data_IF_906549560384
#
_entry.id   IF_906549560384
#
_cell.length_a   1.000
_cell.length_b   1.000
_cell.length_c   1.000
_cell.angle_alpha   90.00
_cell.angle_beta   90.00
_cell.angle_gamma   90.00
#
_symmetry.space_group_name_H-M   'P 1'
#
loop_
_entity.id
_entity.type
_entity.pdbx_description
1 polymer ?
#
# COMPACT_ATOMS: atom_id res chain seq x y z
N UNK A 1 3.41 -18.53 -30.01
CA UNK A 1 3.40 -16.78 -29.19
C UNK A 1 4.55 -16.11 -30.44
N UNK A 2 3.50 -14.71 -29.98
CA UNK A 2 4.26 -13.68 -30.77
C UNK A 2 5.40 -13.09 -30.50
N UNK A 3 6.56 -13.06 -31.26
CA UNK A 3 7.35 -12.45 -30.87
C UNK A 3 7.44 -10.74 -30.02
N UNK A 4 7.83 -10.36 -29.27
CA UNK A 4 7.20 -8.87 -29.16
C UNK A 4 8.74 -8.07 -28.26
N UNK A 5 8.94 -7.03 -28.46
CA UNK A 5 10.11 -6.51 -27.91
C UNK A 5 9.88 -5.52 -26.93
N UNK A 6 10.11 -5.93 -25.55
CA UNK A 6 9.57 -5.48 -24.54
C UNK A 6 10.37 -4.38 -23.82
N UNK A 7 10.84 -3.28 -23.56
CA UNK A 7 11.19 -2.13 -23.09
C UNK A 7 11.11 -3.05 -21.60
N UNK A 8 12.18 -3.21 -20.90
CA UNK A 8 11.86 -4.07 -19.62
C UNK A 8 12.25 -2.70 -18.67
N UNK A 9 11.42 -2.95 -17.21
CA UNK A 9 11.89 -1.87 -16.19
C UNK A 9 12.82 -1.63 -15.90
N UNK A 10 13.65 -2.45 -15.60
CA UNK A 10 15.08 -2.80 -15.03
C UNK A 10 15.91 -2.20 -16.10
N UNK A 11 15.58 -1.39 -17.38
CA UNK A 11 16.48 -1.85 -18.47
C UNK A 11 17.74 -0.84 -18.46
N UNK A 12 17.52 0.54 -17.94
CA UNK A 12 18.72 1.60 -17.55
C UNK A 12 19.66 0.66 -16.21
N UNK A 13 19.47 -0.47 -15.50
CA UNK A 13 20.07 -1.26 -14.83
C UNK A 13 20.86 -2.44 -15.60
N UNK A 14 19.84 -2.87 -16.58
CA UNK A 14 20.07 -3.64 -17.35
C UNK A 14 21.52 -3.63 -18.46
N UNK A 15 21.47 -2.10 -19.21
CA UNK A 15 22.31 -1.61 -19.70
C UNK A 15 23.36 -1.26 -18.94
N UNK A 16 23.71 -0.40 -17.64
CA UNK A 16 24.78 -0.06 -17.17
C UNK A 16 25.87 -1.50 -16.65
N UNK A 17 24.85 -2.64 -16.68
CA UNK A 17 25.91 -3.85 -16.12
C UNK A 17 26.16 -4.37 -17.71
N UNK A 18 25.98 -4.16 -18.83
CA UNK A 18 26.24 -4.56 -20.29
C UNK A 18 27.38 -4.01 -20.65
N UNK A 19 28.47 -5.49 -20.51
CA UNK A 19 29.73 -5.04 -20.68
C UNK A 19 29.86 -4.09 -22.01
N UNK A 20 29.17 -4.51 -22.94
CA UNK A 20 29.11 -3.27 -24.15
C UNK A 20 28.89 -2.05 -24.18
N UNK A 21 28.10 -1.51 -22.96
CA UNK A 21 27.85 -0.64 -22.51
C UNK A 21 28.68 0.25 -21.84
N UNK A 22 29.39 -0.58 -20.98
CA UNK A 22 30.22 -0.20 -20.50
C UNK A 22 31.70 0.35 -21.46
N UNK A 23 31.68 -0.54 -22.01
CA UNK A 23 32.92 -0.45 -23.54
C UNK A 23 32.52 0.64 -24.27
N UNK A 24 31.33 0.63 -24.78
CA UNK A 24 30.87 2.30 -25.17
C UNK A 24 31.35 3.42 -24.71
N UNK A 25 30.90 3.57 -23.13
CA UNK A 25 31.13 5.11 -22.10
C UNK A 25 32.68 4.65 -22.16
N UNK A 26 33.07 3.77 -21.56
CA UNK A 26 34.85 4.14 -21.61
C UNK A 26 36.05 3.91 -22.62
N UNK A 27 35.64 3.59 -24.05
CA UNK A 27 36.44 3.42 -25.16
C UNK A 27 35.83 3.90 -26.12
N UNK A 28 36.91 4.57 -26.84
CA UNK A 28 36.11 5.26 -28.93
C UNK A 28 36.82 3.46 -29.90
N UNK A 29 36.92 2.32 -29.05
CA UNK A 29 37.14 1.61 -30.17
C UNK A 29 36.36 1.11 -30.88
N UNK A 30 34.77 1.49 -30.87
CA UNK A 30 33.43 0.43 -31.27
C UNK A 30 33.41 1.50 -32.59
N UNK A 31 32.64 0.99 -33.35
CA UNK A 31 32.33 2.09 -34.99
C UNK A 31 31.34 2.83 -34.17
N UNK A 32 31.92 3.81 -34.94
CA UNK A 32 30.83 5.57 -34.70
C UNK A 32 30.48 5.72 -33.51
N UNK A 33 31.77 5.93 -32.78
CA UNK A 33 31.38 6.08 -31.20
C UNK A 33 32.46 7.67 -31.38
N UNK A 34 31.70 8.47 -30.34
CA UNK A 34 32.45 9.91 -30.47
C UNK A 34 34.04 9.70 -29.38
N UNK A 35 35.05 10.15 -30.16
CA UNK A 35 36.16 10.44 -29.51
C UNK A 35 35.51 10.96 -28.03
N UNK A 36 35.29 12.12 -27.92
CA UNK A 36 34.97 12.80 -26.50
C UNK A 36 34.13 12.21 -25.64
N UNK A 37 34.22 11.61 -24.68
CA UNK A 37 33.31 10.61 -23.24
C UNK A 37 32.10 11.75 -22.82
N UNK A 38 32.23 13.01 -22.81
CA UNK A 38 31.08 13.97 -22.33
C UNK A 38 30.05 13.36 -23.65
N UNK A 39 30.21 13.80 -25.16
CA UNK A 39 29.28 13.14 -25.90
C UNK A 39 28.83 11.88 -25.58
N UNK A 40 29.58 10.63 -25.95
CA UNK A 40 29.37 9.44 -25.94
C UNK A 40 28.53 9.03 -24.28
N UNK A 41 28.63 9.87 -23.10
CA UNK A 41 27.87 10.21 -21.84
C UNK A 41 26.20 10.57 -22.30
N UNK A 42 25.87 11.92 -23.10
CA UNK A 42 25.15 12.45 -23.79
C UNK A 42 24.50 11.97 -24.67
N UNK A 43 25.06 10.60 -25.80
CA UNK A 43 24.03 9.64 -26.76
C UNK A 43 23.93 8.66 -25.70
N UNK A 44 24.60 8.09 -24.94
CA UNK A 44 24.01 7.29 -24.11
C UNK A 44 22.97 7.68 -22.97
N UNK A 45 22.80 8.82 -22.24
CA UNK A 45 21.65 9.44 -21.52
C UNK A 45 20.03 9.94 -22.58
N UNK A 46 20.61 10.39 -23.73
CA UNK A 46 19.32 10.35 -25.29
C UNK A 46 18.80 9.21 -25.24
N UNK A 47 19.43 7.98 -25.41
CA UNK A 47 19.04 6.64 -25.42
C UNK A 47 18.57 6.00 -24.16
N UNK A 48 18.71 6.61 -22.79
CA UNK A 48 18.16 6.13 -21.40
C UNK A 48 16.63 7.24 -21.62
N UNK A 49 16.83 8.20 -22.02
CA UNK A 49 15.39 9.03 -21.74
C UNK A 49 14.71 8.53 -22.74
N UNK A 50 14.68 8.39 -24.10
CA UNK A 50 13.81 7.58 -25.16
C UNK A 50 13.48 6.02 -24.54
N UNK A 51 14.07 5.29 -23.39
CA UNK A 51 13.76 4.24 -23.29
C UNK A 51 12.82 4.26 -22.29
N UNK A 52 13.33 5.06 -21.01
CA UNK A 52 12.70 5.63 -19.64
C UNK A 52 11.37 5.74 -20.46
N UNK A 53 10.82 6.67 -21.16
CA UNK A 53 9.40 7.13 -21.63
C UNK A 53 8.68 6.13 -22.28
N UNK A 54 9.73 4.46 -22.58
CA UNK A 54 8.68 3.63 -23.39
C UNK A 54 8.97 2.18 -22.52
N UNK A 55 9.43 2.28 -21.19
CA UNK A 55 9.67 1.46 -20.19
C UNK A 55 7.78 0.32 -20.25
N UNK A 56 8.13 -0.92 -20.65
CA UNK A 56 7.49 -1.97 -20.55
C UNK A 56 6.26 -1.30 -21.80
N UNK A 57 6.73 -0.86 -22.97
CA UNK A 57 6.00 -0.63 -23.91
C UNK A 57 6.38 -2.09 -24.89
N UNK A 58 5.39 -2.63 -26.01
CA UNK A 58 5.89 -3.55 -26.65
C UNK A 58 5.68 -3.13 -27.84
N UNK A 59 6.83 -3.75 -28.35
CA UNK A 59 7.26 -3.29 -30.20
C UNK A 59 6.80 -4.70 -31.15
N UNK A 60 6.35 -4.70 -32.26
CA UNK A 60 5.47 -5.97 -32.75
C UNK A 60 6.98 -6.37 -33.80
N UNK A 61 8.07 -5.49 -34.21
CA UNK A 61 9.18 -5.85 -34.47
C UNK A 61 10.62 -5.13 -33.83
N UNK A 62 11.93 -5.56 -34.12
CA UNK A 62 12.68 -4.39 -33.82
C UNK A 62 12.98 -3.38 -34.55
N UNK A 63 12.73 -3.15 -35.86
CA UNK A 63 12.39 -2.36 -36.85
C UNK A 63 11.16 -1.20 -36.23
N UNK A 64 10.55 -1.33 -35.73
CA UNK A 64 8.91 -0.66 -35.00
C UNK A 64 9.60 -0.30 -33.79
N UNK A 65 10.53 -0.77 -32.97
CA UNK A 65 11.28 -0.51 -31.90
C UNK A 65 12.80 0.67 -31.98
N UNK A 66 12.97 0.35 -33.28
CA UNK A 66 14.18 1.24 -33.43
C UNK A 66 13.61 2.65 -34.13
N UNK A 67 12.73 2.49 -35.40
CA UNK A 67 11.93 3.87 -35.53
C UNK A 67 11.44 4.22 -34.36
N UNK A 68 10.46 3.86 -33.19
CA UNK A 68 9.92 4.56 -31.99
C UNK A 68 10.82 5.02 -31.09
N UNK A 69 11.87 4.11 -30.76
CA UNK A 69 12.86 4.62 -29.68
C UNK A 69 13.73 5.62 -29.87
N UNK A 70 14.14 5.46 -31.15
CA UNK A 70 15.73 6.21 -31.82
C UNK A 70 15.72 6.94 -33.37
N UNK A 71 14.35 7.19 -34.17
CA UNK A 71 14.44 7.72 -35.19
C UNK A 71 14.50 6.71 -36.38
N UNK A 72 14.83 5.34 -36.02
CA UNK A 72 15.71 4.57 -37.32
C UNK A 72 16.81 4.66 -37.79
N UNK A 73 17.07 4.97 -39.18
CA UNK A 73 18.19 5.15 -39.20
C UNK A 73 18.95 6.36 -39.34
N UNK A 74 17.54 7.66 -39.68
CA UNK A 74 18.02 9.21 -39.33
C UNK A 74 18.02 9.61 -38.14
N UNK A 75 18.23 8.76 -36.88
CA UNK A 75 18.54 8.95 -35.59
C UNK A 75 19.90 9.12 -35.44
N UNK A 76 19.53 9.97 -33.82
CA UNK A 76 20.72 10.46 -33.15
C UNK A 76 21.42 9.74 -32.60
N UNK A 77 21.01 8.46 -32.27
CA UNK A 77 21.67 7.43 -31.45
C UNK A 77 22.54 6.75 -31.99
N UNK A 78 24.02 6.86 -31.84
CA UNK A 78 24.96 5.78 -33.01
C UNK A 78 24.60 4.75 -33.35
N UNK A 79 25.15 4.03 -33.98
CA UNK A 79 24.31 2.19 -34.42
C UNK A 79 24.92 1.50 -33.41
N UNK A 80 25.87 1.40 -33.38
CA UNK A 80 26.67 0.32 -31.73
C UNK A 80 25.72 0.63 -31.19
N UNK A 81 25.87 2.05 -30.52
CA UNK A 81 24.73 1.72 -29.26
C UNK A 81 23.13 1.33 -29.60
N UNK A 82 22.65 1.71 -30.24
CA UNK A 82 21.48 1.36 -31.26
C UNK A 82 21.29 -0.45 -30.91
N UNK A 83 22.23 -0.96 -31.10
CA UNK A 83 21.96 -2.32 -31.24
C UNK A 83 22.51 -3.00 -29.79
N UNK A 84 23.13 -2.44 -29.47
CA UNK A 84 23.13 -2.99 -28.23
C UNK A 84 22.39 -2.71 -27.18
N UNK A 85 21.35 -1.77 -27.50
CA UNK A 85 19.93 -1.31 -26.81
C UNK A 85 19.08 -1.95 -27.26
N UNK A 86 19.21 -2.43 -28.22
CA UNK A 86 17.64 -3.33 -29.14
C UNK A 86 17.95 -5.00 -28.82
N UNK A 87 19.27 -5.47 -28.39
CA UNK A 87 19.39 -6.69 -28.13
C UNK A 87 19.24 -6.35 -26.51
N UNK A 88 19.07 -5.71 -25.46
CA UNK A 88 18.82 -5.31 -24.11
C UNK A 88 16.92 -5.52 -24.03
N UNK A 89 16.30 -5.44 -25.24
CA UNK A 89 15.06 -5.14 -25.15
C UNK A 89 14.78 -6.87 -25.07
N UNK A 90 13.66 -7.57 -24.41
CA UNK A 90 12.85 -8.76 -23.55
C UNK A 90 12.21 -9.15 -24.54
N UNK A 91 13.09 -10.48 -25.36
CA UNK A 91 11.69 -11.27 -26.35
C UNK A 91 10.92 -11.82 -26.37
N UNK A 92 9.90 -12.14 -24.66
CA UNK A 92 9.09 -12.40 -24.32
C UNK A 92 8.37 -11.64 -23.41
N UNK A 93 6.66 -11.62 -23.58
CA UNK A 93 5.52 -11.54 -23.18
C UNK A 93 5.93 -12.25 -21.34
N UNK A 94 6.41 -11.35 -20.27
CA UNK A 94 6.37 -11.84 -18.81
C UNK A 94 5.09 -11.96 -18.94
N UNK A 95 4.21 -12.81 -18.05
CA UNK A 95 2.81 -13.36 -17.91
C UNK A 95 2.07 -11.74 -17.69
N UNK A 96 1.20 -11.40 -18.14
CA UNK A 96 0.29 -9.95 -18.02
C UNK A 96 0.11 -10.41 -16.43
N UNK A 97 0.31 -9.29 -15.75
CA UNK A 97 -0.32 -9.14 -14.21
C UNK A 97 -1.94 -9.91 -14.09
N UNK A 98 -2.19 -10.75 -13.29
CA UNK A 98 -3.49 -11.61 -13.22
C UNK A 98 -4.58 -9.62 -13.35
N UNK A 99 -6.05 -10.35 -13.67
CA UNK A 99 -6.73 -9.32 -13.87
C UNK A 99 -7.33 -9.38 -12.42
N UNK A 100 -7.85 -8.75 -11.81
CA UNK A 100 -8.40 -8.39 -10.33
C UNK A 100 -9.45 -9.04 -10.21
N UNK A 101 -9.67 -10.24 -9.27
CA UNK A 101 -10.86 -11.31 -8.92
C UNK A 101 -12.03 -10.13 -8.19
N UNK A 102 -13.46 -10.86 -8.57
CA UNK A 102 -14.60 -10.52 -8.20
C UNK A 102 -14.22 -9.95 -6.47
N UNK A 103 -14.73 -9.20 -5.86
CA UNK A 103 -14.84 -9.17 -4.06
C UNK A 103 -15.65 -10.14 -3.96
N UNK A 104 -15.80 -10.74 -2.86
CA UNK A 104 -16.56 -11.81 -1.82
C UNK A 104 -17.86 -10.48 -1.86
N UNK A 105 -19.24 -11.75 -1.40
CA UNK A 105 -20.21 -10.46 -1.07
C UNK A 105 -19.98 -10.00 0.43
N UNK A 106 -19.85 -10.71 1.15
CA UNK A 106 -18.95 -10.47 2.55
C UNK A 106 -18.44 -9.46 2.82
N UNK A 107 -17.30 -9.12 1.72
CA UNK A 107 -16.48 -8.10 1.71
C UNK A 107 -17.79 -6.93 1.19
N UNK A 108 -17.84 -6.74 0.07
CA UNK A 108 -18.47 -5.97 -0.60
C UNK A 108 -19.68 -5.19 0.54
N UNK A 109 -20.54 -6.16 0.88
CA UNK A 109 -21.62 -5.45 2.05
C UNK A 109 -20.50 -4.91 3.28
N UNK A 110 -19.12 -5.39 3.96
CA UNK A 110 -18.91 -4.52 4.56
C UNK A 110 -18.23 -3.15 4.34
N UNK A 111 -17.79 -3.35 2.93
CA UNK A 111 -17.05 -2.14 2.35
C UNK A 111 -18.11 -0.57 1.99
N UNK A 112 -19.28 -0.83 2.07
CA UNK A 112 -19.99 -0.11 1.55
C UNK A 112 -20.29 0.60 0.25
N UNK A 113 -20.91 2.20 1.00
CA UNK A 113 -19.92 3.00 0.09
C UNK A 113 -19.08 3.61 -0.12
N UNK A 114 -17.71 3.76 -0.63
CA UNK A 114 -16.36 4.00 -0.60
C UNK A 114 -16.03 4.92 -1.35
N UNK A 115 -15.10 5.67 -1.49
CA UNK A 115 -14.06 6.53 -2.46
C UNK A 115 -12.78 5.31 -2.54
N UNK A 116 -12.03 5.62 -3.77
CA UNK A 116 -11.35 4.53 -4.54
C UNK A 116 -10.33 5.72 -5.20
N UNK A 117 -9.04 4.99 -5.03
CA UNK A 117 -7.62 5.71 -6.30
C UNK A 117 -6.95 4.19 -6.61
N UNK A 118 -7.43 4.60 -8.21
CA UNK A 118 -6.31 3.55 -8.92
C UNK A 118 -4.99 4.33 -8.95
N UNK A 119 -3.64 3.89 -9.06
CA UNK A 119 -2.64 3.95 -8.85
C UNK A 119 -1.58 3.53 -9.76
N UNK A 120 -0.87 3.94 -10.57
CA UNK A 120 0.42 3.37 -11.53
C UNK A 120 1.77 2.99 -10.29
N UNK A 121 1.86 1.41 -10.81
CA UNK A 121 2.91 1.32 -9.77
C UNK A 121 4.61 1.60 -10.25
N UNK A 122 4.34 2.14 -11.78
CA UNK A 122 5.24 2.17 -12.13
C UNK A 122 6.37 3.83 -11.90
N UNK A 123 5.24 4.61 -11.93
CA UNK A 123 6.09 6.07 -11.31
C UNK A 123 5.33 6.55 -9.94
N UNK A 124 4.19 6.04 -9.30
CA UNK A 124 3.30 5.58 -8.27
C UNK A 124 2.65 7.47 -8.45
N UNK A 125 2.10 7.49 -9.83
CA UNK A 125 1.00 8.31 -9.81
C UNK A 125 -0.34 7.95 -9.45
N UNK A 126 -1.15 8.89 -8.26
CA UNK A 126 -2.67 8.37 -8.62
C UNK A 126 -3.38 9.08 -10.24
N UNK A 127 -3.69 7.95 -10.90
CA UNK A 127 -4.33 8.36 -12.46
C UNK A 127 -5.51 8.84 -12.74
N UNK A 128 -6.30 8.03 -11.61
CA UNK A 128 -7.85 7.82 -11.66
C UNK A 128 -8.48 7.83 -9.87
N UNK A 129 -9.48 8.66 -9.82
CA UNK A 129 -10.36 8.54 -8.34
C UNK A 129 -11.72 8.39 -8.52
N UNK A 130 -12.47 7.66 -7.91
CA UNK A 130 -13.61 7.28 -7.96
C UNK A 130 -14.67 7.07 -6.65
N UNK A 131 -15.82 6.89 -6.95
CA UNK A 131 -16.85 6.59 -5.83
C UNK A 131 -17.54 5.25 -6.18
N UNK A 132 -17.87 4.32 -5.28
CA UNK A 132 -18.17 2.92 -5.62
C UNK A 132 -18.95 2.35 -4.50
N UNK A 133 -19.47 1.15 -5.36
CA UNK A 133 -19.96 0.17 -3.82
C UNK A 133 -19.16 -1.32 -4.74
N UNK A 134 -19.55 -2.69 -3.91
CA UNK A 134 -18.75 -3.54 -4.21
C UNK A 134 -17.85 -3.89 -5.07
N UNK A 135 -17.65 -4.23 -6.12
CA UNK A 135 -16.68 -4.47 -6.97
C UNK A 135 -16.68 -3.30 -8.23
N UNK A 136 -16.96 -2.16 -8.19
CA UNK A 136 -16.80 -0.85 -9.03
C UNK A 136 -15.37 -0.67 -9.17
N UNK A 137 -14.55 -0.44 -7.92
CA UNK A 137 -13.01 -0.22 -7.66
C UNK A 137 -12.56 -0.86 -9.17
N UNK A 138 -12.70 -2.14 -9.43
CA UNK A 138 -12.34 -2.71 -10.63
C UNK A 138 -12.96 -2.76 -12.15
N UNK A 139 -14.04 -2.02 -11.92
CA UNK A 139 -14.89 -1.81 -13.16
C UNK A 139 -13.61 -1.46 -14.51
N UNK A 140 -12.51 -0.33 -14.28
CA UNK A 140 -11.99 0.47 -15.08
C UNK A 140 -11.29 -0.57 -15.12
N UNK A 141 -10.60 -1.80 -15.04
CA UNK A 141 -9.33 -2.37 -15.51
C UNK A 141 -10.17 -3.78 -16.27
N UNK A 142 -11.20 -4.58 -15.54
CA UNK A 142 -11.99 -5.37 -16.71
C UNK A 142 -12.34 -5.00 -17.65
N UNK A 143 -12.48 -3.70 -17.98
CA UNK A 143 -13.10 -3.16 -19.24
C UNK A 143 -11.75 -2.92 -20.03
N UNK A 144 -10.97 -2.61 -19.21
CA UNK A 144 -9.76 -2.06 -20.07
C UNK A 144 -8.68 -3.40 -20.76
N UNK A 145 -9.30 -4.34 -20.15
CA UNK A 145 -8.89 -5.82 -20.21
C UNK A 145 -9.43 -6.19 -20.83
N UNK A 146 -10.48 -6.14 -21.44
CA UNK A 146 -12.06 -7.25 -22.11
C UNK A 146 -12.32 -8.03 -21.17
N UNK A 147 -13.03 -7.83 -19.97
CA UNK A 147 -12.98 -9.09 -19.28
C UNK A 147 -14.62 -8.89 -18.68
N UNK A 148 -15.62 -8.91 -20.00
CA UNK A 148 -16.42 -8.38 -19.56
C UNK A 148 -17.92 -10.04 -18.92
N UNK A 149 -17.41 -10.95 -18.31
CA UNK A 149 -18.01 -12.15 -18.03
C UNK A 149 -17.39 -11.64 -16.21
N UNK A 150 -16.39 -11.19 -16.08
CA UNK A 150 -16.73 -10.45 -14.90
C UNK A 150 -16.93 -9.20 -13.94
N UNK A 151 -17.26 -8.42 -15.60
CA UNK A 151 -18.67 -7.51 -15.37
C UNK A 151 -19.53 -7.83 -14.79
N UNK A 152 -20.15 -8.53 -16.01
CA UNK A 152 -21.41 -9.53 -15.73
C UNK A 152 -21.49 -10.48 -14.12
N UNK A 153 -20.79 -11.25 -14.15
CA UNK A 153 -21.01 -11.18 -13.07
C UNK A 153 -20.72 -10.54 -11.55
N UNK A 154 -20.27 -9.57 -11.61
CA UNK A 154 -20.44 -8.20 -10.30
C UNK A 154 -21.54 -7.77 -10.50
N UNK A 155 -22.07 -7.80 -11.86
CA UNK A 155 -23.20 -6.88 -11.65
C UNK A 155 -23.04 -5.40 -12.39
N UNK A 156 -22.02 -5.11 -12.97
CA UNK A 156 -21.16 -3.73 -13.24
C UNK A 156 -21.35 -4.01 -15.09
N UNK A 157 -21.14 -2.36 -15.50
CA UNK A 157 -22.19 -2.15 -16.48
C UNK A 157 -20.20 -1.66 -16.92
N UNK A 158 -20.60 -1.65 -17.99
CA UNK A 158 -19.07 -1.18 -19.07
C UNK A 158 -19.51 1.09 -18.88
N UNK A 159 -18.23 1.36 -18.42
CA UNK A 159 -18.18 2.67 -17.83
C UNK A 159 -18.64 3.30 -19.00
N UNK A 160 -19.39 4.59 -19.06
CA UNK A 160 -19.61 5.68 -19.93
C UNK A 160 -18.11 5.79 -21.03
N UNK A 161 -18.39 6.16 -22.27
CA UNK A 161 -17.57 6.74 -23.12
C UNK A 161 -17.34 8.16 -22.59
N UNK A 162 -16.61 8.43 -21.79
CA UNK A 162 -16.12 9.86 -21.49
C UNK A 162 -14.63 10.43 -21.72
N UNK A 163 -14.13 11.31 -22.13
CA UNK A 163 -12.33 11.79 -21.88
C UNK A 163 -11.66 11.06 -21.09
N UNK A 164 -12.12 11.31 -19.47
CA UNK A 164 -11.72 11.18 -18.77
C UNK A 164 -11.85 9.69 -18.23
N UNK A 165 -12.61 8.53 -18.73
CA UNK A 165 -12.81 7.23 -18.95
C UNK A 165 -11.82 6.77 -19.98
N UNK A 166 -11.73 7.12 -20.33
CA UNK A 166 -10.69 6.83 -22.14
C UNK A 166 -9.32 6.79 -21.32
N UNK A 167 -8.75 8.11 -21.46
CA UNK A 167 -7.74 8.14 -20.32
C UNK A 167 -7.51 7.33 -19.39
N UNK A 168 -8.17 7.18 -18.52
CA UNK A 168 -8.10 5.73 -17.54
C UNK A 168 -7.86 4.44 -18.33
N UNK A 169 -8.80 4.30 -19.33
CA UNK A 169 -8.54 2.72 -20.52
C UNK A 169 -7.57 2.89 -20.93
N UNK A 170 -7.06 3.80 -21.13
CA UNK A 170 -5.49 3.89 -21.53
C UNK A 170 -4.47 3.67 -21.20
N UNK A 171 -4.21 4.46 -20.03
CA UNK A 171 -3.43 4.48 -18.78
C UNK A 171 -3.41 2.68 -18.38
N UNK A 172 -4.66 2.17 -18.26
CA UNK A 172 -4.22 0.73 -17.66
C UNK A 172 -4.12 -0.07 -18.80
N UNK A 173 -4.38 -0.08 -20.07
CA UNK A 173 -3.73 -1.00 -20.99
C UNK A 173 -2.10 -1.05 -20.95
N UNK A 174 -1.63 0.19 -20.49
CA UNK A 174 -0.44 0.69 -20.86
C UNK A 174 0.38 0.22 -19.70
N UNK A 175 -0.25 0.10 -18.38
CA UNK A 175 0.22 -0.78 -16.97
C UNK A 175 0.74 -2.31 -17.60
N UNK A 176 -0.57 -2.67 -17.77
CA UNK A 176 -0.78 -4.13 -18.26
C UNK A 176 -0.18 -4.66 -19.15
N UNK A 177 0.48 -3.87 -20.51
CA UNK A 177 1.36 -4.10 -21.61
C UNK A 177 2.59 -4.18 -21.32
N UNK A 178 2.77 -3.36 -19.97
CA UNK A 178 3.99 -3.13 -19.34
C UNK A 178 4.73 -4.41 -18.21
N UNK A 179 3.39 -5.77 -18.32
CA UNK A 179 3.86 -6.37 -17.33
C UNK A 179 3.11 -6.54 -15.68
N UNK A 180 2.70 -5.48 -15.38
CA UNK A 180 2.54 -4.75 -14.01
C UNK A 180 0.74 -4.47 -13.81
N UNK A 181 0.21 -4.60 -12.69
CA UNK A 181 -0.71 -4.73 -12.27
C UNK A 181 -1.42 -3.22 -11.31
N UNK A 182 -2.27 -2.29 -12.17
CA UNK A 182 -2.97 -1.39 -11.43
C UNK A 182 -3.30 -1.54 -10.00
N UNK A 183 -2.42 -0.51 -8.96
CA UNK A 183 -3.17 -0.79 -7.53
C UNK A 183 -4.13 -0.16 -7.61
N UNK A 184 -4.76 -0.74 -6.59
CA UNK A 184 -6.06 -0.16 -6.11
C UNK A 184 -6.42 0.08 -4.35
N UNK A 185 -6.48 1.09 -4.39
CA UNK A 185 -6.84 1.69 -2.72
C UNK A 185 -8.13 2.25 -2.38
N UNK A 186 -8.76 1.68 -1.37
CA UNK A 186 -9.35 2.37 -0.72
C UNK A 186 -9.15 3.57 -0.15
N UNK A 187 -9.52 5.03 -0.51
CA UNK A 187 -9.12 5.76 0.67
C UNK A 187 -9.87 6.95 1.41
N UNK A 188 -11.09 6.36 1.04
CA UNK A 188 -12.57 6.42 2.52
C UNK A 188 -13.72 5.14 1.98
N UNK A 189 -13.95 4.54 3.32
CA UNK A 189 -15.29 3.35 3.57
C UNK A 189 -16.29 3.78 4.40
N UNK A 190 -17.13 3.45 4.24
CA UNK A 190 -18.27 3.65 5.20
C UNK A 190 -19.49 5.31 5.01
N UNK A 191 -19.05 5.78 4.56
CA UNK A 191 -19.12 7.15 3.46
C UNK A 191 -21.04 7.39 3.94
N UNK A 192 -21.52 7.89 5.12
CA UNK A 192 -23.22 7.74 5.35
C UNK A 192 -23.06 9.44 5.46
N UNK A 193 -23.22 10.68 4.69
CA UNK A 193 -23.20 12.31 4.69
C UNK A 193 -24.87 12.53 5.64
N UNK A 194 -26.01 11.33 5.16
CA UNK A 194 -26.88 12.00 5.64
C UNK A 194 -27.23 11.69 6.90
N UNK A 195 -26.47 10.98 7.75
CA UNK A 195 -26.38 10.90 9.24
C UNK A 195 -25.63 11.79 9.93
N UNK A 196 -24.62 11.87 9.55
CA UNK A 196 -23.42 13.21 10.29
C UNK A 196 -22.65 14.16 9.22
N UNK A 197 -22.84 15.03 8.79
CA UNK A 197 -22.28 16.12 7.98
C UNK A 197 -21.52 16.33 8.74
N UNK A 198 -20.82 16.38 9.26
CA UNK A 198 -19.46 17.06 9.87
C UNK A 198 -18.36 16.26 10.35
N UNK A 199 -19.13 14.89 10.57
CA UNK A 199 -18.00 13.27 10.36
C UNK A 199 -17.66 13.06 8.83
N UNK A 200 -18.46 13.38 7.74
CA UNK A 200 -18.31 13.17 6.25
C UNK A 200 -17.91 13.97 5.97
N UNK A 201 -17.58 15.55 6.51
CA UNK A 201 -16.54 16.13 6.01
C UNK A 201 -14.96 16.06 6.84
N UNK A 202 -15.09 15.94 8.19
CA UNK A 202 -13.57 14.66 8.15
C UNK A 202 -13.32 13.77 7.43
N UNK A 203 -13.68 12.79 7.23
CA UNK A 203 -13.37 11.59 6.35
C UNK A 203 -13.23 11.78 5.37
N UNK A 204 -13.73 13.37 4.71
CA UNK A 204 -13.64 13.26 3.27
C UNK A 204 -11.95 13.95 3.19
N UNK A 205 -11.89 15.14 4.50
CA UNK A 205 -10.19 15.79 4.15
C UNK A 205 -9.32 14.20 5.07
N UNK A 206 -9.74 13.61 5.62
CA UNK A 206 -8.83 12.13 5.68
C UNK A 206 -8.49 11.42 4.00
N UNK A 207 -9.86 11.30 3.41
CA UNK A 207 -9.28 10.83 2.28
C UNK A 207 -8.69 11.33 1.08
N UNK A 208 -8.83 13.21 1.22
CA UNK A 208 -7.70 13.77 0.58
C UNK A 208 -6.12 13.89 0.66
N UNK A 209 -6.19 13.41 1.89
CA UNK A 209 -4.90 13.62 2.80
C UNK A 209 -4.47 11.80 2.47
N UNK A 210 -5.10 11.03 2.31
CA UNK A 210 -4.59 9.72 2.22
C UNK A 210 -4.26 9.51 0.59
N UNK A 211 -5.07 10.06 0.14
CA UNK A 211 -4.65 10.46 -1.47
C UNK A 211 -3.51 10.83 -1.88
N UNK A 212 -3.14 11.98 -1.13
CA UNK A 212 -1.77 12.77 -1.20
C UNK A 212 -0.64 12.08 -0.74
N UNK A 213 -1.08 11.48 0.29
CA UNK A 213 -0.19 10.64 1.02
C UNK A 213 0.50 9.55 -0.02
N UNK A 214 -0.27 8.92 -1.02
CA UNK A 214 0.34 7.74 -1.52
C UNK A 214 1.19 8.08 -2.35
N UNK A 215 1.49 9.42 -2.95
CA UNK A 215 1.67 10.25 -4.13
C UNK A 215 3.13 11.13 -3.21
N UNK A 216 2.86 10.97 -2.09
CA UNK A 216 4.24 11.77 -1.44
C UNK A 216 5.74 11.19 -1.45
N UNK A 217 7.01 12.08 -1.30
CA UNK A 217 8.01 11.18 -1.70
C UNK A 217 8.79 10.62 -0.75
N UNK A 218 8.79 8.66 -0.63
CA UNK A 218 9.34 8.03 0.34
C UNK A 218 10.83 8.47 0.93
N UNK A 219 11.38 9.24 0.39
CA UNK A 219 12.58 9.49 0.73
C UNK A 219 12.78 11.77 1.06
N UNK A 220 12.42 12.30 2.15
CA UNK A 220 12.73 13.46 2.64
C UNK A 220 11.31 14.02 3.19
N UNK A 221 11.85 15.32 3.41
CA UNK A 221 10.92 15.58 4.68
C UNK A 221 9.37 15.90 4.04
N UNK A 222 8.18 15.45 4.66
CA UNK A 222 6.38 15.10 4.03
C UNK A 222 6.79 16.73 3.74
N UNK A 223 6.11 16.87 1.93
CA UNK A 223 5.49 18.40 1.78
C UNK A 223 4.26 18.11 2.11
N UNK A 224 3.54 17.54 2.40
CA UNK A 224 1.87 17.58 3.01
C UNK A 224 2.31 17.32 4.25
N UNK A 225 2.33 18.58 5.31
CA UNK A 225 2.35 18.74 6.90
C UNK A 225 1.35 18.00 8.06
N UNK A 226 -0.08 17.65 7.35
CA UNK A 226 -0.36 16.55 8.02
C UNK A 226 -0.18 15.45 7.92
N UNK A 227 1.00 15.05 7.32
CA UNK A 227 1.69 13.32 7.62
C UNK A 227 3.34 13.80 8.54
N UNK A 228 3.16 15.07 9.22
CA UNK A 228 4.24 15.47 9.57
C UNK A 228 4.52 14.83 11.05
N UNK A 229 3.45 13.95 11.93
CA UNK A 229 3.62 13.53 12.73
C UNK A 229 2.89 11.82 12.28
N UNK A 230 2.82 11.08 11.14
CA UNK A 230 2.65 10.09 10.70
C UNK A 230 3.96 9.20 11.42
N UNK A 231 3.86 7.93 11.90
CA UNK A 231 4.60 6.84 12.36
C UNK A 231 4.13 6.01 11.40
N UNK A 232 5.33 4.92 11.31
CA UNK A 232 4.19 3.56 10.64
C UNK A 232 3.45 3.04 11.22
N UNK A 233 2.90 3.23 12.41
CA UNK A 233 2.17 3.16 13.66
C UNK A 233 0.86 3.31 13.30
N UNK A 234 0.92 4.81 12.82
CA UNK A 234 -0.21 5.86 12.78
C UNK A 234 -0.52 6.31 10.90
N UNK A 235 0.18 5.60 10.09
CA UNK A 235 -0.26 5.57 9.04
C UNK A 235 -1.35 4.68 8.38
N UNK A 236 -1.74 3.36 9.76
CA UNK A 236 -2.59 2.22 9.18
C UNK A 236 -3.81 3.19 9.51
N UNK A 237 -4.32 3.94 10.14
CA UNK A 237 -5.24 4.70 10.24
C UNK A 237 -5.29 5.62 9.54
N UNK A 238 -4.49 6.47 8.41
CA UNK A 238 -4.73 7.67 7.86
C UNK A 238 -4.39 7.19 6.33
N UNK A 239 -4.16 6.37 5.94
CA UNK A 239 -3.64 5.64 4.81
C UNK A 239 -4.29 5.33 3.89
N UNK A 240 -4.42 5.28 2.24
CA UNK A 240 -5.29 4.63 1.53
C UNK A 240 -4.94 2.90 1.66
N UNK A 241 -5.94 2.20 1.83
CA UNK A 241 -5.84 1.14 1.80
C UNK A 241 -5.87 0.28 0.71
N UNK A 242 -4.47 -0.42 0.80
CA UNK A 242 -4.77 -1.50 -0.62
C UNK A 242 -5.68 -2.25 -0.35
N UNK A 243 -6.59 -2.41 -1.72
CA UNK A 243 -8.06 -3.29 -1.48
C UNK A 243 -7.87 -4.76 -0.98
N UNK A 244 -6.51 -5.74 -1.51
CA UNK A 244 -6.07 -6.78 -0.93
C UNK A 244 -5.34 -6.70 0.30
N UNK A 245 -5.82 -5.51 1.56
CA UNK A 245 -5.71 -6.14 2.68
C UNK A 245 -7.05 -5.41 3.12
N UNK A 246 -7.81 -4.91 2.77
CA UNK A 246 -8.99 -4.67 3.21
C UNK A 246 -10.08 -6.40 2.85
N UNK A 247 -9.69 -7.11 2.16
CA UNK A 247 -9.63 -8.32 1.32
C UNK A 247 -9.58 -9.43 2.73
N UNK A 248 -7.91 -9.27 3.06
CA UNK A 248 -7.75 -9.87 4.15
C UNK A 248 -8.14 -9.62 5.44
N UNK A 249 -8.57 -8.79 5.85
CA UNK A 249 -9.51 -8.21 7.40
C UNK A 249 -10.77 -8.53 7.13
N UNK A 250 -11.90 -8.43 6.32
CA UNK A 250 -13.11 -8.19 5.76
C UNK A 250 -13.05 -10.27 5.69
N UNK A 251 -12.52 -10.36 4.93
CA UNK A 251 -12.55 -12.38 4.90
C UNK A 251 -12.06 -12.87 6.32
N UNK A 252 -11.61 -12.36 7.51
CA UNK A 252 -11.40 -12.88 9.12
C UNK A 252 -12.39 -12.84 9.86
N UNK A 253 -13.11 -13.92 10.52
CA UNK A 253 -14.16 -13.73 11.36
C UNK A 253 -13.92 -12.80 12.30
N UNK A 254 -15.36 -12.70 12.88
CA UNK A 254 -15.18 -11.31 13.68
C UNK A 254 -14.87 -12.28 15.01
N UNK A 255 -13.73 -11.52 15.82
CA UNK A 255 -13.45 -11.90 17.19
C UNK A 255 -15.46 -12.43 18.14
N UNK A 256 -14.73 -13.84 18.81
CA UNK A 256 -15.74 -13.79 19.55
C UNK A 256 -15.68 -12.59 21.23
N UNK A 257 -16.89 -12.39 22.14
CA UNK A 257 -16.32 -11.66 22.90
C UNK A 257 -15.20 -11.51 23.69
N UNK A 258 -14.67 -10.13 23.48
CA UNK A 258 -13.51 -9.94 24.17
C UNK A 258 -13.32 -10.37 25.89
N UNK A 259 -12.67 -10.84 26.52
CA UNK A 259 -12.12 -11.02 28.11
C UNK A 259 -12.22 -9.67 28.49
N UNK A 260 -13.05 -9.79 29.67
CA UNK A 260 -13.13 -8.41 30.92
C UNK A 260 -12.66 -9.18 31.92
N UNK A 261 -11.38 -8.47 32.71
CA UNK A 261 -10.16 -7.62 32.35
C UNK A 261 -9.48 -8.13 31.04
N UNK A 262 -8.86 -7.09 29.93
CA UNK A 262 -8.24 -7.65 29.21
C UNK A 262 -7.39 -6.25 28.62
N UNK A 263 -6.02 -6.93 27.44
CA UNK A 263 -5.60 -5.27 26.93
C UNK A 263 -5.74 -6.07 25.50
N UNK A 264 -5.94 -5.04 24.69
CA UNK A 264 -5.90 -4.81 23.68
C UNK A 264 -4.72 -4.74 23.02
N UNK A 265 -3.37 -5.22 22.21
CA UNK A 265 -2.43 -4.64 22.10
C UNK A 265 -2.17 -4.38 20.29
N UNK A 266 -1.95 -3.13 20.16
CA UNK A 266 -2.17 -3.49 18.53
C UNK A 266 -0.72 -2.73 18.22
N UNK A 267 -0.02 -3.69 17.57
CA UNK A 267 1.40 -3.65 16.97
C UNK A 267 1.44 -4.00 15.61
N UNK A 268 1.54 -2.97 14.53
CA UNK A 268 1.36 -2.98 13.07
C UNK A 268 2.58 -3.65 12.83
N UNK A 269 3.75 -3.89 13.11
CA UNK A 269 5.03 -4.54 12.59
C UNK A 269 4.84 -6.20 12.89
N UNK A 270 3.71 -6.59 13.78
CA UNK A 270 3.36 -8.08 13.82
C UNK A 270 2.46 -8.58 12.63
N UNK A 271 2.31 -7.47 11.71
CA UNK A 271 1.53 -8.21 10.51
C UNK A 271 2.08 -9.51 9.75
N UNK A 272 3.54 -9.24 9.73
CA UNK A 272 4.02 -10.37 8.49
C UNK A 272 5.19 -11.08 9.92
N UNK A 273 5.24 -10.83 10.81
CA UNK A 273 6.38 -11.53 12.14
C UNK A 273 5.96 -13.09 12.09
N UNK A 274 6.72 -13.53 12.16
CA UNK A 274 6.70 -15.08 12.86
C UNK A 274 6.17 -15.16 14.18
N UNK A 275 5.96 -15.89 14.68
CA UNK A 275 5.32 -16.35 16.16
C UNK A 275 6.42 -15.95 16.79
N UNK A 276 8.00 -16.50 16.80
CA UNK A 276 8.54 -15.28 17.83
C UNK A 276 9.02 -14.28 17.53
N UNK A 277 9.30 -13.31 16.54
CA UNK A 277 8.92 -11.95 16.66
C UNK A 277 7.83 -10.82 17.10
N UNK A 278 6.62 -11.81 17.08
CA UNK A 278 5.50 -11.29 17.41
C UNK A 278 5.79 -11.13 18.68
N UNK A 279 6.00 -12.36 19.87
CA UNK A 279 6.04 -12.26 20.83
C UNK A 279 7.07 -10.85 21.63
N UNK A 280 8.45 -10.49 20.39
CA UNK A 280 9.35 -9.84 20.74
C UNK A 280 8.41 -8.35 20.59
N UNK A 281 7.96 -7.94 19.89
CA UNK A 281 7.29 -6.98 19.38
C UNK A 281 6.32 -6.66 20.67
N UNK A 282 5.69 -7.76 21.06
CA UNK A 282 4.63 -7.63 22.13
C UNK A 282 5.03 -6.82 23.19
N UNK A 283 6.41 -7.58 23.59
CA UNK A 283 7.30 -7.81 25.07
C UNK A 283 8.02 -5.70 25.07
N UNK A 284 7.68 -4.71 23.91
CA UNK A 284 8.38 -3.68 23.78
C UNK A 284 7.35 -3.17 25.45
N UNK A 285 7.97 -2.13 25.18
CA UNK A 285 7.38 -1.36 27.11
C UNK A 285 6.14 -0.24 26.40
N UNK A 286 5.36 -0.30 27.13
CA UNK A 286 3.86 -0.06 26.52
C UNK A 286 3.42 0.48 28.40
N UNK A 287 2.51 1.42 28.22
CA UNK A 287 2.09 2.52 28.83
C UNK A 287 1.17 2.14 30.49
N UNK A 288 1.35 0.84 30.62
CA UNK A 288 0.48 0.05 31.35
C UNK A 288 0.27 0.77 33.29
N UNK A 289 -0.75 1.35 32.91
CA UNK A 289 -1.20 1.72 34.54
C UNK A 289 -1.26 0.85 35.48
N UNK A 290 -1.19 1.31 36.93
CA UNK A 290 -0.99 0.47 37.88
C UNK A 290 -2.44 -0.53 38.16
N UNK A 291 -3.70 0.10 37.65
CA UNK A 291 -4.98 -0.75 37.36
C UNK A 291 -5.08 -2.16 36.57
N UNK A 292 -4.11 -1.75 35.46
CA UNK A 292 -3.92 -3.07 34.82
C UNK A 292 -2.71 -3.97 35.31
N UNK A 293 -1.91 -3.50 35.75
CA UNK A 293 -0.56 -4.03 36.11
C UNK A 293 -0.90 -4.62 37.71
N UNK A 294 -2.38 -4.43 38.52
CA UNK A 294 -2.67 -5.10 39.36
C UNK A 294 -3.49 -6.41 39.29
N UNK A 295 -3.67 -6.79 38.29
CA UNK A 295 -4.41 -7.75 37.82
C UNK A 295 -3.50 -8.94 37.26
N UNK A 296 -3.78 -10.05 38.09
CA UNK A 296 -3.18 -11.46 38.15
C UNK A 296 -4.19 -11.77 36.94
N UNK A 297 -2.52 -12.55 36.13
CA UNK A 297 -3.02 -13.50 34.56
C UNK A 297 -3.88 -12.23 33.73
N UNK A 298 -3.50 -11.20 33.76
CA UNK A 298 -4.48 -10.46 32.50
C UNK A 298 -3.89 -10.54 30.95
N UNK A 299 -5.28 -11.06 30.43
CA UNK A 299 -4.85 -11.58 28.68
C UNK A 299 -4.10 -10.26 27.99
N UNK A 300 -3.29 -10.37 27.39
CA UNK A 300 -3.23 -9.65 25.88
C UNK A 300 -3.70 -10.09 25.08
N UNK A 301 -4.17 -9.42 24.29
CA UNK A 301 -4.32 -9.78 22.91
C UNK A 301 -3.78 -8.95 21.96
N UNK A 302 -3.14 -9.65 20.96
CA UNK A 302 -2.01 -8.79 20.20
C UNK A 302 -2.73 -8.35 18.98
N UNK A 303 -2.98 -7.37 18.23
CA UNK A 303 -3.48 -7.31 16.83
C UNK A 303 -2.79 -6.52 15.74
N UNK A 304 -2.47 -7.00 14.76
CA UNK A 304 -2.19 -6.29 13.54
C UNK A 304 -3.30 -5.61 12.56
N UNK A 305 -3.44 -4.82 12.26
CA UNK A 305 -4.72 -4.98 11.32
C UNK A 305 -5.83 -5.12 11.48
N UNK A 306 -5.90 -4.90 12.81
CA UNK A 306 -7.31 -5.63 13.64
C UNK A 306 -7.37 -6.82 13.47
N UNK A 307 -6.35 -7.87 12.76
CA UNK A 307 -6.56 -9.47 13.00
C UNK A 307 -5.43 -9.64 14.35
N UNK A 308 -6.07 -10.72 14.92
CA UNK A 308 -5.14 -10.86 16.09
C UNK A 308 -4.67 -12.35 15.91
N UNK A 309 -2.96 -12.16 16.83
CA UNK A 309 -1.80 -12.72 16.39
C UNK A 309 -1.15 -13.05 16.84
N UNK A 310 -1.36 -13.20 18.12
CA UNK A 310 -0.92 -13.96 19.08
C UNK A 310 -2.08 -13.44 20.39
N UNK A 311 -1.99 -14.42 21.44
CA UNK A 311 -2.78 -13.80 22.37
C UNK A 311 -1.68 -14.41 23.93
N UNK A 312 -1.74 -13.85 25.02
CA UNK A 312 -0.72 -13.48 26.04
C UNK A 312 -1.03 -13.56 27.14
N UNK A 313 -0.79 -14.39 28.23
CA UNK A 313 -1.57 -14.02 30.15
C UNK A 313 -0.30 -13.55 30.28
N UNK A 314 -0.25 -12.19 30.90
CA UNK A 314 0.73 -11.20 31.99
C UNK A 314 0.66 -11.90 33.33
N UNK A 315 1.96 -11.94 33.69
CA UNK A 315 1.74 -12.90 35.10
C UNK A 315 3.00 -11.79 35.45
N UNK A 316 3.91 -10.88 34.89
CA UNK A 316 4.27 -9.61 35.86
C UNK A 316 4.51 -8.87 35.12
N UNK A 317 5.47 -7.77 35.77
CA UNK A 317 5.84 -6.66 34.73
C UNK A 317 7.23 -5.57 35.09
N UNK A 318 7.79 -5.30 34.29
CA UNK A 318 8.74 -4.93 34.41
C UNK A 318 8.93 -3.54 34.31
N UNK A 319 9.67 -2.63 34.83
CA UNK A 319 9.83 -1.30 34.26
C UNK A 319 11.06 -0.97 33.32
N UNK A 320 10.79 -0.55 32.04
CA UNK A 320 11.08 -0.09 31.27
C UNK A 320 12.07 1.63 31.73
N UNK A 321 13.34 1.50 31.26
CA UNK A 321 14.01 3.39 31.31
C UNK A 321 13.09 4.07 31.19
N UNK A 322 13.06 5.22 32.50
CA UNK A 322 12.41 6.46 31.98
C UNK A 322 13.34 7.32 31.14
N UNK A 323 12.44 7.71 30.04
CA UNK A 323 13.07 8.40 28.68
C UNK A 323 12.16 9.99 29.00
N UNK A 324 13.25 10.97 28.38
CA UNK A 324 12.88 11.87 28.18
C UNK A 324 11.50 12.24 27.19
N UNK A 325 11.58 12.17 26.04
CA UNK A 325 11.03 11.25 24.80
C UNK A 325 9.89 10.70 25.11
N UNK A 326 9.03 10.02 26.53
CA UNK A 326 7.39 9.23 26.82
C UNK A 326 6.91 10.43 27.49
N UNK A 327 7.53 11.56 28.15
CA UNK A 327 7.17 12.88 28.78
C UNK A 327 7.29 12.73 29.86
N UNK A 328 8.48 11.81 30.59
CA UNK A 328 8.75 10.92 31.76
C UNK A 328 7.87 9.95 32.20
N UNK A 329 7.00 9.18 31.84
CA UNK A 329 6.38 8.12 31.69
C UNK A 329 7.15 6.96 31.68
N UNK A 330 7.13 6.34 32.98
CA UNK A 330 7.64 4.80 33.38
C UNK A 330 6.76 3.70 32.39
N UNK A 331 7.46 3.03 31.47
CA UNK A 331 6.76 2.36 30.62
C UNK A 331 7.18 1.18 31.22
N UNK A 332 6.22 -0.02 30.85
CA UNK A 332 6.17 -1.51 31.78
C UNK A 332 6.56 -2.32 30.34
N UNK A 333 7.26 -3.82 30.32
CA UNK A 333 6.53 -4.77 29.94
C UNK A 333 6.20 -5.68 30.34
N UNK A 334 5.60 -6.80 29.51
CA UNK A 334 4.84 -7.72 30.61
C UNK A 334 5.78 -8.72 30.39
N UNK A 335 5.28 -9.65 31.60
CA UNK A 335 6.37 -10.53 31.72
C UNK A 335 4.67 -12.18 31.74
N UNK A 336 5.12 -12.83 30.81
CA UNK A 336 3.84 -13.79 30.84
C UNK A 336 4.26 -15.03 29.61
N UNK A 337 3.59 -15.76 29.51
CA UNK A 337 3.39 -16.86 28.58
C UNK A 337 2.42 -16.86 27.32
N UNK A 338 2.21 -17.59 26.39
CA UNK A 338 1.30 -17.25 25.40
C UNK A 338 0.42 -18.41 26.47
N UNK A 339 -1.11 -18.12 25.72
CA UNK A 339 -2.32 -18.41 25.96
C UNK A 339 -3.23 -19.48 25.36
N UNK A 340 -2.79 -20.57 25.05
CA UNK A 340 -3.33 -21.60 24.25
C UNK A 340 -4.81 -21.56 24.20
N UNK A 341 -5.07 -21.06 25.42
CA UNK A 341 -7.07 -21.23 25.00
C UNK A 341 -7.47 -20.24 24.24
N UNK A 342 -7.04 -19.03 24.84
CA UNK A 342 -7.31 -17.96 24.27
C UNK A 342 -6.96 -17.31 22.87
N UNK A 343 -5.81 -18.63 22.26
CA UNK A 343 -4.94 -18.37 20.80
C UNK A 343 -6.06 -19.17 20.17
N UNK A 344 -6.41 -20.03 20.70
CA UNK A 344 -7.10 -21.17 19.87
C UNK A 344 -8.49 -20.71 19.64
N UNK A 345 -9.09 -19.44 20.25
CA UNK A 345 -10.16 -18.54 20.28
C UNK A 345 -10.21 -17.08 19.67
N UNK A 346 -8.94 -16.87 19.59
CA UNK A 346 -9.05 -15.53 18.86
C UNK A 346 -8.25 -15.08 17.87
N UNK A 347 -6.76 -16.01 17.81
CA UNK A 347 -6.22 -15.93 16.46
C UNK A 347 -6.55 -15.78 15.23
N UNK A 348 -6.40 -15.18 14.28
CA UNK A 348 -6.87 -14.76 12.93
C UNK A 348 -8.18 -14.48 12.90
N UNK A 349 -8.70 -13.59 14.03
CA UNK A 349 -10.18 -13.79 13.73
C UNK A 349 -9.88 -11.90 13.94
N UNK A 350 -11.30 -11.31 13.46
CA UNK A 350 -10.94 -9.59 13.39
C UNK A 350 -11.34 -8.52 14.63
N UNK A 351 -10.64 -7.92 15.25
CA UNK A 351 -11.21 -7.02 16.70
C UNK A 351 -10.53 -5.44 15.73
N UNK A 352 -12.14 -4.78 16.13
CA UNK A 352 -11.97 -3.29 15.88
C UNK A 352 -12.08 -2.69 17.32
N UNK A 353 -11.86 -1.22 16.82
CA UNK A 353 -11.19 -0.43 17.96
C UNK A 353 -13.29 0.06 18.38
N UNK A 354 -14.10 -0.06 17.91
CA UNK A 354 -14.87 -0.35 18.42
C UNK A 354 -15.89 -1.07 19.61
N UNK A 355 -15.31 -2.63 19.56
CA UNK A 355 -15.34 -3.35 20.57
C UNK A 355 -14.77 -2.80 21.74
N UNK A 356 -14.00 -1.86 21.77
CA UNK A 356 -13.72 -1.51 23.19
C UNK A 356 -14.31 0.15 23.08
N UNK A 357 -15.05 0.37 22.50
CA UNK A 357 -16.18 1.53 22.61
C UNK A 357 -15.47 3.05 22.27
N UNK A 358 -14.13 2.54 21.31
CA UNK A 358 -13.52 3.10 20.97
C UNK A 358 -13.60 3.65 19.30
N UNK A 359 -13.57 5.09 19.33
CA UNK A 359 -13.63 5.61 17.24
C UNK A 359 -12.62 4.76 17.07
N UNK A 360 -11.38 4.62 17.32
CA UNK A 360 -10.37 4.49 16.80
C UNK A 360 -8.79 3.63 17.69
N UNK A 361 -7.66 3.55 17.08
CA UNK A 361 -6.86 2.47 18.14
C UNK A 361 -5.83 3.97 18.79
N UNK A 362 -5.50 4.12 19.84
CA UNK A 362 -4.27 4.92 20.61
C UNK A 362 -3.39 4.80 19.10
N UNK A 363 -2.54 6.13 19.83
CA UNK A 363 -1.56 5.76 18.92
C UNK A 363 -0.20 5.39 19.42
N UNK A 364 -0.05 5.10 20.74
CA UNK A 364 0.45 4.43 21.23
C UNK A 364 0.40 2.57 21.47
N UNK A 365 -0.88 1.91 20.67
CA UNK A 365 -1.13 0.84 20.67
C UNK A 365 -1.95 0.14 22.01
N UNK A 366 -1.64 0.54 22.90
CA UNK A 366 -1.82 0.32 24.49
C UNK A 366 -3.21 0.50 24.24
N UNK A 367 -4.27 -0.49 24.18
CA UNK A 367 -6.13 -0.09 24.66
C UNK A 367 -6.58 -1.22 25.81
N UNK A 368 -6.42 -0.53 26.69
CA UNK A 368 -7.36 -1.35 28.11
C UNK A 368 -8.56 -1.66 28.07
N UNK A 369 -8.76 -2.89 28.20
CA UNK A 369 -10.62 -3.16 28.95
C UNK A 369 -10.40 -3.97 30.02
N UNK A 370 -10.71 -2.91 30.94
CA UNK A 370 -10.43 -2.98 32.64
C UNK A 370 -11.94 -3.36 33.26
N UNK A 371 -13.31 -3.04 32.76
CA UNK A 371 -14.41 -3.05 33.34
C UNK A 371 -15.06 -3.97 31.87
N UNK A 372 -16.34 -3.84 32.33
CA UNK A 372 -17.81 -3.80 31.46
C UNK A 372 -18.35 -2.83 30.97
N UNK A 373 -18.18 -1.87 31.29
CA UNK A 373 -18.86 -0.64 31.28
C UNK A 373 -18.02 0.24 29.87
N UNK A 374 -18.62 0.52 28.62
CA UNK A 374 -17.66 0.92 27.80
C UNK A 374 -17.46 2.67 27.97
N UNK A 375 -16.52 3.34 27.81
CA UNK A 375 -16.00 4.31 27.89
C UNK A 375 -17.04 5.14 27.12
N UNK A 376 -18.00 6.28 28.15
CA UNK A 376 -18.67 7.45 27.43
C UNK A 376 -17.90 8.07 26.42
N UNK A 377 -18.69 8.91 25.65
CA UNK A 377 -17.42 9.75 24.85
C UNK A 377 -17.38 11.23 26.02
N UNK A 378 -16.29 11.22 26.51
CA UNK A 378 -15.64 12.48 27.54
C UNK A 378 -16.31 13.98 26.21
N UNK A 379 -17.58 14.42 27.22
CA UNK A 379 -17.76 15.63 26.32
C UNK A 379 -16.46 16.36 27.08
N UNK A 380 -15.48 16.99 26.06
CA UNK A 380 -14.78 17.88 26.15
C UNK A 380 -15.39 19.17 26.89
N UNK A 381 -14.79 20.15 27.72
CA UNK A 381 -15.16 21.12 28.37
C UNK A 381 -15.52 22.55 27.55
N UNK A 382 -16.15 22.92 26.71
CA UNK A 382 -16.42 24.13 25.64
C UNK A 382 -15.53 24.99 26.78
N UNK A 383 -14.41 25.60 26.00
CA UNK A 383 -13.40 26.59 26.51
C UNK A 383 -14.43 27.89 26.46
N UNK A 384 -14.50 28.89 27.27
CA UNK A 384 -14.96 29.93 27.32
C UNK A 384 -14.58 30.79 26.13
N UNK A 385 -15.90 31.11 25.50
CA UNK A 385 -15.46 31.82 24.05
C UNK A 385 -15.33 32.87 24.22
N UNK A 386 -14.29 33.83 23.95
CA UNK A 386 -14.11 35.51 24.02
C UNK A 386 -15.21 36.45 23.42
#
# INVERSE_FOLDING_TARGET
MRTVWTVPPNIAQTLLESPEIQMFLTSNELPDTADDPRQRLAEFTHALGALSRHIGRTFGSVDAANRELFGGSAGKVPVALRLTVLRALVNHVEDRAPSPKLLPKNICDQLGAYVYALLDPRDRSIFYVGAGRGNRIFTLVWTALGETSKLTEAGEKTPLATPETEAALRRIRTVYESGYAVEHFVVADALNPKTDADHTAAVTAEAVIAALGLTEPHRGDWVLTNLAGSTEESEADRTAIPIAELVRQYSASPAPELPTPCVVLRVNEAKKASPAAVRELASKPWPAGSAARGIDGLPIIVVADNIVRAVYRATGWEAAARTEENGGTILYRFVGESDEELEGKFVNTRVTPDRLGLKRWPSHGWAPRLTRALPRPVARPKAPRP
#
